data_IF_548232275982
#
_entry.id   IF_548232275982
#
_cell.length_a   1.000
_cell.length_b   1.000
_cell.length_c   1.000
_cell.angle_alpha   90.00
_cell.angle_beta   90.00
_cell.angle_gamma   90.00
#
_symmetry.space_group_name_H-M   'P 1'
#
loop_
_entity.id
_entity.type
_entity.pdbx_description
1 polymer ?
#
# COMPACT_ATOMS: atom_id res chain seq x y z
N UNK A 1 -14.91 -9.72 -12.69
CA UNK A 1 -13.42 -9.37 -13.11
C UNK A 1 -13.56 -7.92 -13.35
N UNK A 2 -13.31 -7.60 -11.75
CA UNK A 2 -12.76 -6.45 -11.65
C UNK A 2 -11.60 -5.79 -12.03
N UNK A 3 -11.14 -5.33 -13.24
CA UNK A 3 -9.81 -5.29 -13.56
C UNK A 3 -8.98 -4.02 -12.19
N UNK A 4 -8.23 -4.55 -11.67
CA UNK A 4 -7.14 -4.20 -11.21
C UNK A 4 -6.59 -3.04 -11.58
N UNK A 5 -6.48 -2.12 -10.31
CA UNK A 5 -6.20 -1.09 -10.79
C UNK A 5 -4.30 -0.87 -11.53
N UNK A 6 -4.11 -0.23 -12.39
CA UNK A 6 -2.94 0.11 -13.10
C UNK A 6 -1.87 0.06 -12.16
N UNK A 7 -0.94 -1.22 -12.00
CA UNK A 7 0.69 -0.80 -10.98
C UNK A 7 -0.13 -1.79 -9.66
N UNK A 8 -1.15 -1.91 -9.56
CA UNK A 8 -1.62 -2.80 -8.45
C UNK A 8 -0.58 -3.92 -8.05
N UNK A 9 -0.04 -3.85 -6.68
CA UNK A 9 0.29 -5.46 -6.11
C UNK A 9 -0.79 -6.10 -4.89
N UNK A 10 -0.70 -7.07 -5.14
CA UNK A 10 -1.79 -7.65 -4.00
C UNK A 10 -1.17 -8.93 -3.04
N UNK A 11 -1.33 -8.15 -2.01
CA UNK A 11 -1.21 -9.24 -1.26
C UNK A 11 -2.61 -10.18 -0.30
N UNK A 12 -2.49 -11.36 -0.57
CA UNK A 12 -3.38 -12.41 0.40
C UNK A 12 -3.02 -12.20 1.82
N UNK A 13 -4.36 -12.18 2.79
CA UNK A 13 -4.11 -12.39 3.86
C UNK A 13 -5.52 -12.83 4.72
N UNK A 14 -5.06 -13.99 5.42
CA UNK A 14 -5.77 -14.95 6.41
C UNK A 14 -6.02 -13.82 7.65
N UNK A 15 -7.22 -13.81 7.99
CA UNK A 15 -7.75 -13.34 9.28
C UNK A 15 -7.93 -14.23 10.26
N UNK A 16 -6.43 -13.96 11.24
CA UNK A 16 -6.52 -14.93 12.48
C UNK A 16 -7.25 -14.20 13.57
N UNK A 17 -7.37 -15.07 14.85
CA UNK A 17 -7.26 -14.68 16.13
C UNK A 17 -7.09 -13.69 16.75
N UNK A 18 -6.12 -13.56 16.22
CA UNK A 18 -5.13 -12.35 16.74
C UNK A 18 -5.81 -10.77 16.12
N UNK A 19 -6.44 -10.93 14.90
CA UNK A 19 -7.08 -9.81 14.49
C UNK A 19 -8.31 -9.41 15.02
N UNK A 20 -9.03 -10.07 15.91
CA UNK A 20 -10.62 -9.58 16.05
C UNK A 20 -10.18 -9.30 17.68
N UNK A 21 -11.04 -8.68 17.67
CA UNK A 21 -11.59 -7.95 18.65
C UNK A 21 -12.98 -8.78 19.54
N UNK A 22 -13.15 -8.18 20.21
CA UNK A 22 -14.79 -8.27 21.26
C UNK A 22 -15.83 -8.42 20.55
N UNK A 23 -15.86 -7.61 19.70
CA UNK A 23 -17.13 -7.17 18.59
C UNK A 23 -17.26 -8.24 17.56
N UNK A 24 -16.48 -9.19 17.40
CA UNK A 24 -16.51 -10.64 16.47
C UNK A 24 -15.68 -10.56 15.00
N UNK A 25 -15.61 -8.76 14.91
CA UNK A 25 -14.96 -8.48 13.62
C UNK A 25 -13.34 -7.97 13.82
N UNK A 26 -12.50 -8.04 12.58
CA UNK A 26 -11.16 -7.64 12.52
C UNK A 26 -11.38 -6.19 13.48
N UNK A 27 -10.52 -6.01 14.00
CA UNK A 27 -9.95 -4.97 15.07
C UNK A 27 -9.30 -3.75 14.10
N UNK A 28 -9.87 -2.40 13.98
CA UNK A 28 -9.83 -1.63 13.03
C UNK A 28 -7.99 -1.29 12.87
N UNK A 29 -7.52 -1.40 14.15
CA UNK A 29 -5.88 -1.21 13.92
C UNK A 29 -5.16 -2.79 13.08
N UNK A 30 -5.72 -3.83 13.25
CA UNK A 30 -5.28 -5.02 12.60
C UNK A 30 -5.37 -4.65 11.15
N UNK A 31 -6.10 -3.80 10.36
CA UNK A 31 -6.03 -3.57 9.04
C UNK A 31 -4.73 -2.70 8.60
N UNK A 32 -4.46 -1.65 9.63
CA UNK A 32 -2.78 -1.23 9.42
C UNK A 32 -1.77 -2.20 9.41
N UNK A 33 -1.55 -3.18 10.14
CA UNK A 33 -0.46 -4.13 9.66
C UNK A 33 -0.61 -5.30 8.09
N UNK A 34 -2.05 -4.92 7.97
CA UNK A 34 -2.34 -6.01 6.37
C UNK A 34 -1.76 -4.71 5.58
N UNK A 35 -2.17 -3.67 5.42
CA UNK A 35 -1.98 -2.70 4.49
C UNK A 35 -0.52 -2.25 4.69
N UNK A 36 0.34 -2.53 5.89
CA UNK A 36 1.89 -2.26 6.10
C UNK A 36 2.32 -3.39 5.01
N UNK A 37 2.23 -4.86 5.17
CA UNK A 37 2.65 -6.14 4.34
C UNK A 37 1.89 -5.66 3.39
N UNK A 38 1.35 -4.88 2.61
CA UNK A 38 0.87 -4.81 1.66
C UNK A 38 2.01 -3.63 0.54
N UNK A 39 2.12 -2.52 1.37
CA UNK A 39 2.99 -1.82 1.09
C UNK A 39 4.51 -2.24 0.76
N UNK A 40 4.98 -2.85 1.63
CA UNK A 40 6.47 -3.76 1.94
C UNK A 40 6.30 -4.51 0.42
N UNK A 41 5.19 -5.39 0.37
CA UNK A 41 5.31 -6.58 -1.11
C UNK A 41 5.79 -5.33 -2.54
N UNK A 42 4.53 -4.45 -2.37
CA UNK A 42 4.78 -3.56 -3.61
C UNK A 42 6.01 -2.76 -3.42
N UNK A 43 6.73 -2.56 -2.53
CA UNK A 43 8.22 -2.10 -2.37
C UNK A 43 9.08 -3.25 -2.93
N UNK A 44 8.63 -4.06 -2.45
CA UNK A 44 9.73 -5.90 -2.77
C UNK A 44 9.91 -5.59 -4.13
N UNK A 45 8.64 -6.00 -5.15
CA UNK A 45 8.09 -6.18 -6.20
C UNK A 45 9.09 -5.09 -7.56
N UNK A 46 8.98 -3.61 -7.11
CA UNK A 46 9.27 -2.39 -7.72
C UNK A 46 10.74 -2.70 -7.44
N UNK A 47 11.21 -2.10 -6.24
CA UNK A 47 12.30 -1.66 -5.57
C UNK A 47 13.06 -2.99 -5.41
N UNK A 48 12.79 -3.99 -4.99
CA UNK A 48 13.99 -4.84 -4.15
C UNK A 48 13.70 -4.85 -2.85
N UNK A 49 14.69 -5.53 -1.92
CA UNK A 49 14.27 -5.63 -0.55
C UNK A 49 14.32 -4.33 0.78
N UNK A 50 13.52 -4.40 0.69
CA UNK A 50 13.90 -2.67 2.00
C UNK A 50 15.16 -2.59 2.57
N UNK A 51 15.37 -3.98 3.46
CA UNK A 51 16.64 -4.17 4.11
C UNK A 51 17.93 -3.31 2.90
N UNK A 52 17.78 -4.02 2.07
CA UNK A 52 19.07 -3.84 0.93
C UNK A 52 19.04 -2.55 0.51
N UNK A 53 17.55 -1.63 0.15
CA UNK A 53 17.56 -0.08 -0.21
C UNK A 53 18.19 0.45 1.09
N UNK A 54 17.99 0.10 2.39
CA UNK A 54 18.26 1.08 3.29
C UNK A 54 19.53 0.84 3.48
N UNK A 55 20.40 -0.10 3.50
CA UNK A 55 22.05 -0.17 3.40
C UNK A 55 22.68 0.52 1.92
N UNK A 56 21.81 0.07 0.94
CA UNK A 56 22.67 0.56 -0.62
C UNK A 56 22.57 2.27 -0.79
N UNK A 57 21.21 2.69 -0.50
CA UNK A 57 21.19 4.26 0.01
C UNK A 57 21.08 5.03 0.97
N UNK A 58 22.04 4.63 1.86
CA UNK A 58 23.22 5.10 2.83
C UNK A 58 21.98 5.58 4.12
N UNK A 59 21.27 4.31 4.77
CA UNK A 59 20.22 5.06 5.52
C UNK A 59 18.68 5.45 5.34
N UNK A 60 18.17 5.06 3.76
CA UNK A 60 16.90 5.39 3.22
C UNK A 60 16.06 4.33 4.17
N UNK A 61 14.91 5.44 4.61
CA UNK A 61 13.96 5.04 5.43
C UNK A 61 12.59 5.17 4.74
N UNK A 62 11.42 4.74 4.71
CA UNK A 62 10.54 5.03 4.51
C UNK A 62 9.26 5.02 5.81
N UNK A 63 8.64 6.33 5.90
CA UNK A 63 8.10 6.73 7.10
C UNK A 63 6.35 7.18 6.90
N UNK A 64 5.56 6.55 7.15
CA UNK A 64 3.74 7.12 7.15
C UNK A 64 4.28 8.21 7.41
N UNK A 65 3.25 9.59 6.66
CA UNK A 65 3.33 11.16 7.48
C UNK A 65 1.94 10.97 7.64
N UNK A 66 1.07 10.58 7.09
CA UNK A 66 -0.39 10.61 6.51
C UNK A 66 -1.11 9.59 6.32
N UNK A 67 -2.14 8.99 7.04
CA UNK A 67 -2.92 7.73 6.44
C UNK A 67 -4.39 8.31 6.80
N UNK A 68 -5.50 8.17 5.69
CA UNK A 68 -7.00 8.50 5.68
C UNK A 68 -7.28 7.06 5.20
N UNK A 69 -8.55 6.20 5.86
CA UNK A 69 -9.04 5.12 6.13
C UNK A 69 -10.61 4.88 6.22
N UNK A 70 -11.50 4.51 5.33
CA UNK A 70 -12.86 4.36 5.14
C UNK A 70 -12.65 2.98 5.83
N UNK A 71 -13.74 2.63 6.40
CA UNK A 71 -14.05 0.97 7.01
C UNK A 71 -15.32 1.58 6.69
N UNK A 72 -15.78 0.40 5.60
CA UNK A 72 -16.87 0.31 4.86
C UNK A 72 -17.96 -0.82 5.31
N UNK A 73 -17.17 -2.05 5.19
CA UNK A 73 -17.66 -3.28 5.28
C UNK A 73 -16.35 -3.98 6.96
N UNK A 74 -16.59 -5.06 7.60
CA UNK A 74 -15.93 -5.57 8.69
C UNK A 74 -15.92 -7.36 7.68
N UNK A 75 -14.64 -7.52 8.37
CA UNK A 75 -14.23 -9.22 8.11
C UNK A 75 -14.33 -9.80 9.45
N UNK A 76 -14.25 -10.78 9.16
CA UNK A 76 -14.61 -12.18 10.51
C UNK A 76 -13.44 -12.81 10.50
N UNK A 77 -13.22 -13.66 11.58
CA UNK A 77 -11.77 -14.95 11.60
C UNK A 77 -12.17 -15.96 10.17
N UNK A 78 -11.05 -15.90 9.85
CA UNK A 78 -11.10 -16.90 8.40
C UNK A 78 -11.55 -16.73 7.35
N UNK A 79 -12.00 -15.35 7.24
CA UNK A 79 -11.90 -14.44 6.26
C UNK A 79 -10.87 -14.34 5.12
N UNK A 80 -10.51 -15.01 3.96
CA UNK A 80 -9.53 -14.11 2.86
C UNK A 80 -9.86 -13.06 2.30
N UNK A 81 -8.77 -12.23 2.90
CA UNK A 81 -8.62 -10.77 2.20
C UNK A 81 -7.16 -10.43 1.14
N UNK A 82 -7.74 -9.84 0.22
CA UNK A 82 -6.61 -9.22 -0.56
C UNK A 82 -6.80 -7.81 -0.59
N UNK A 83 -5.32 -7.56 -0.06
CA UNK A 83 -4.71 -6.00 0.17
C UNK A 83 -4.24 -5.79 -1.10
N UNK A 84 -4.74 -4.72 -1.75
CA UNK A 84 -4.44 -4.21 -2.92
C UNK A 84 -3.95 -2.78 -2.80
N UNK A 85 -2.05 -2.68 -3.47
CA UNK A 85 -1.46 -1.66 -2.94
C UNK A 85 -0.96 -1.01 -4.37
N UNK A 86 -1.09 0.07 -4.56
CA UNK A 86 -0.65 0.83 -5.71
C UNK A 86 -0.27 1.97 -5.98
N UNK A 87 1.14 2.60 -6.53
CA UNK A 87 1.42 4.25 -5.96
C UNK A 87 0.11 4.82 -7.26
N UNK A 88 -0.12 6.38 -6.48
CA UNK A 88 -1.28 7.33 -7.10
C UNK A 88 -0.03 8.69 -7.47
N UNK A 89 0.77 8.80 -6.82
CA UNK A 89 1.80 9.84 -7.21
C UNK A 89 2.99 9.72 -6.25
N UNK A 90 4.26 10.56 -6.98
CA UNK A 90 5.51 10.91 -6.74
C UNK A 90 5.52 12.33 -6.51
N UNK A 91 6.00 12.54 -5.50
CA UNK A 91 5.82 14.41 -4.73
C UNK A 91 6.99 14.67 -4.34
N UNK A 92 7.95 14.88 -5.06
CA UNK A 92 9.06 15.85 -3.97
C UNK A 92 10.21 14.48 -3.06
N UNK A 93 9.92 14.40 -1.70
CA UNK A 93 10.27 13.98 -0.63
C UNK A 93 9.35 12.25 -0.32
N UNK A 94 7.81 12.49 -1.09
CA UNK A 94 7.01 11.58 -0.63
C UNK A 94 6.62 10.87 -2.14
N UNK A 95 5.82 9.51 -1.32
CA UNK A 95 5.18 8.29 -2.43
C UNK A 95 3.86 8.48 -1.59
N UNK A 96 2.97 8.90 -2.58
CA UNK A 96 1.62 8.73 -2.35
C UNK A 96 0.78 7.45 -3.04
N UNK A 97 -0.04 6.62 -1.92
CA UNK A 97 -0.24 5.23 -2.03
C UNK A 97 -1.80 5.02 -2.22
N UNK A 98 -2.18 4.37 -2.72
CA UNK A 98 -3.90 4.37 -2.13
C UNK A 98 -3.66 2.88 -2.26
N UNK A 99 -4.71 2.01 -1.36
CA UNK A 99 -5.25 0.61 -0.76
C UNK A 99 -6.29 0.42 -0.30
N UNK A 100 -6.43 -0.94 -0.62
CA UNK A 100 -8.03 -1.36 -0.63
C UNK A 100 -8.03 -2.63 -0.22
N UNK A 101 -8.81 -3.21 0.87
CA UNK A 101 -9.10 -4.23 1.59
C UNK A 101 -10.41 -5.06 0.95
N UNK A 102 -10.65 -6.46 0.33
CA UNK A 102 -11.36 -6.74 -0.32
C UNK A 102 -11.61 -8.21 0.39
N UNK A 103 -12.59 -8.53 0.79
CA UNK A 103 -12.90 -9.93 0.64
C UNK A 103 -14.15 -10.70 -0.70
N UNK A 104 -13.30 -11.83 -1.65
CA UNK A 104 -13.52 -11.55 -2.85
C UNK A 104 -13.79 -10.41 -3.77
N UNK A 105 -14.54 -10.14 -4.48
CA UNK A 105 -14.94 -8.70 -5.09
C UNK A 105 -15.20 -7.55 -4.09
N UNK A 106 -15.40 -7.91 -3.30
CA UNK A 106 -16.43 -6.93 -2.02
C UNK A 106 -15.37 -6.05 -1.27
N UNK A 107 -15.11 -4.99 -2.04
CA UNK A 107 -14.38 -4.02 -1.51
C UNK A 107 -14.90 -3.67 0.49
N UNK A 108 -14.08 -3.60 1.60
CA UNK A 108 -14.61 -3.56 2.22
C UNK A 108 -13.52 -2.47 3.31
N UNK A 109 -12.26 -2.08 3.02
CA UNK A 109 -11.46 -0.79 3.64
C UNK A 109 -10.85 -0.25 2.63
N UNK A 110 -11.00 1.09 2.62
CA UNK A 110 -10.41 2.19 1.64
C UNK A 110 -9.05 2.79 2.37
N UNK A 111 -7.77 2.89 1.76
CA UNK A 111 -7.05 4.28 2.07
C UNK A 111 -6.08 4.65 0.98
N UNK A 112 -5.72 6.06 2.16
CA UNK A 112 -4.96 6.81 0.68
C UNK A 112 -3.44 6.96 2.10
N UNK A 113 -2.63 6.93 1.69
CA UNK A 113 -1.09 6.47 2.62
C UNK A 113 -0.48 7.87 1.53
N UNK A 114 0.17 8.62 2.65
CA UNK A 114 1.75 9.61 2.22
C UNK A 114 2.39 9.01 3.19
N UNK A 115 4.14 8.31 2.30
CA UNK A 115 4.81 7.73 2.43
C UNK A 115 6.24 9.09 2.77
N UNK A 116 7.22 9.54 2.98
CA UNK A 116 7.94 10.44 3.28
C UNK A 116 9.38 9.24 3.48
N UNK A 117 10.07 9.76 2.75
CA UNK A 117 11.60 9.48 2.14
C UNK A 117 12.21 10.20 3.52
N UNK A 118 13.38 9.39 4.59
CA UNK A 118 13.68 10.16 5.32
C UNK A 118 15.25 9.77 5.63
N UNK A 119 16.22 10.39 5.63
CA UNK A 119 17.90 9.74 6.16
C UNK A 119 17.87 10.58 7.24
N UNK A 120 18.40 10.56 8.39
CA UNK A 120 19.30 10.96 9.06
C UNK A 120 18.21 12.05 9.99
N UNK A 121 17.10 11.65 9.95
CA UNK A 121 16.04 12.08 10.96
C UNK A 121 15.18 13.33 9.93
N UNK A 122 15.89 13.85 8.41
CA UNK A 122 14.79 14.41 7.50
C UNK A 122 14.69 14.35 6.43
N UNK A 123 13.62 14.77 5.67
CA UNK A 123 12.94 14.29 4.40
C UNK A 123 14.02 14.59 3.36
N UNK A 124 14.18 13.77 2.53
CA UNK A 124 15.05 13.76 1.67
C UNK A 124 14.04 13.10 0.28
N UNK A 125 14.41 13.70 -0.90
CA UNK A 125 14.35 13.57 -2.49
C UNK A 125 14.48 11.83 -2.62
N UNK A 126 13.59 11.11 -3.19
CA UNK A 126 13.80 9.46 -3.30
C UNK A 126 14.93 9.85 -4.51
N UNK A 127 16.04 8.66 -4.41
CA UNK A 127 17.02 8.91 -5.44
C UNK A 127 16.32 8.15 -6.78
N UNK A 128 16.94 9.23 -7.84
CA UNK A 128 15.79 8.74 -9.38
C UNK A 128 15.54 7.24 -10.09
N UNK A 129 16.79 6.40 -9.53
CA UNK A 129 16.56 5.27 -9.63
C UNK A 129 15.56 4.67 -9.24
N UNK A 130 15.14 4.84 -8.06
CA UNK A 130 14.46 4.52 -7.29
C UNK A 130 12.83 5.30 -7.34
N UNK A 131 12.92 6.58 -8.00
CA UNK A 131 11.73 7.17 -8.52
C UNK A 131 11.28 6.65 -9.50
N UNK A 132 11.77 6.78 -10.58
CA UNK A 132 11.51 5.87 -11.65
C UNK A 132 10.72 4.25 -11.58
N UNK A 133 11.58 3.18 -10.77
CA UNK A 133 10.76 2.10 -10.39
C UNK A 133 9.13 2.10 -9.63
N UNK A 134 9.19 2.96 -8.52
CA UNK A 134 8.23 3.48 -7.96
C UNK A 134 7.30 4.47 -8.42
N UNK A 135 6.89 4.99 -9.70
CA UNK A 135 6.07 6.05 -10.06
C UNK A 135 4.60 5.29 -10.82
N UNK A 136 4.00 6.21 -10.48
CA UNK A 136 2.37 5.11 -10.97
C UNK A 136 2.78 4.61 -12.19
N UNK A 137 1.91 3.55 -12.92
CA UNK A 137 2.09 2.84 -13.64
C UNK A 137 1.00 3.79 -14.59
N UNK A 138 1.42 3.97 -15.93
CA UNK A 138 0.64 5.04 -16.69
C UNK A 138 -0.14 3.87 -17.79
N UNK A 139 0.00 2.52 -17.73
CA UNK A 139 -0.56 2.05 -18.68
C UNK A 139 -1.87 1.78 -19.12
N UNK A 140 -2.76 2.53 -18.24
CA UNK A 140 -3.95 2.80 -17.64
C UNK A 140 -5.37 3.72 -18.59
N UNK A 141 -4.09 5.30 -19.11
CA UNK A 141 -4.76 6.20 -19.43
C UNK A 141 -5.04 6.63 -21.03
N UNK A 142 -5.09 5.54 -21.79
CA UNK A 142 -5.44 5.25 -23.06
C UNK A 142 -6.75 4.92 -23.48
N UNK A 143 -8.04 4.67 -22.71
CA UNK A 143 -9.01 4.41 -22.78
C UNK A 143 -10.14 5.03 -22.01
N UNK A 144 -9.95 6.37 -21.76
CA UNK A 144 -10.99 7.16 -21.57
C UNK A 144 -11.20 8.66 -21.97
N UNK A 145 -11.14 8.52 -23.28
CA UNK A 145 -11.54 9.64 -24.01
C UNK A 145 -11.72 9.39 -25.55
N UNK A 146 -12.72 8.82 -25.70
CA UNK A 146 -13.54 8.97 -26.33
C UNK A 146 -14.87 8.06 -26.31
N UNK A 147 -16.39 9.07 -26.17
CA UNK A 147 -17.93 8.86 -26.07
C UNK A 147 -18.21 9.75 -25.19
#
# INVERSE_FOLDING_TARGET
MTLGNPGEHTLQVRVYYEDTDFSGFVYHASYLRFMERGRTELLRSLAGDQSDLHRDAEGLHFVVRRMVIDYAKPARMDDILMVGTWTTAMKGASMHLAQEVRRGDEGLVKAEVVVACVRDGRAVRLPDSLRLRLAPDQSGDHLQSSR
#
